data_IF_092350390970
#
_entry.id   IF_092350390970
#
_cell.length_a   1.000
_cell.length_b   1.000
_cell.length_c   1.000
_cell.angle_alpha   90.00
_cell.angle_beta   90.00
_cell.angle_gamma   90.00
#
_symmetry.space_group_name_H-M   'P 1'
#
loop_
_entity.id
_entity.type
_entity.pdbx_description
1 polymer ?
#
# COMPACT_ATOMS: atom_id res chain seq x y z
N UNK A 1 -16.78 5.87 -15.80
CA UNK A 1 -16.14 5.39 -16.09
C UNK A 1 -16.39 3.84 -15.04
N UNK A 2 -16.40 2.76 -15.77
CA UNK A 2 -17.05 1.71 -14.69
C UNK A 2 -15.71 1.31 -13.96
N UNK A 3 -15.81 0.39 -13.04
CA UNK A 3 -14.80 -0.26 -12.26
C UNK A 3 -14.35 -1.57 -12.80
N UNK A 4 -12.35 -1.27 -12.72
CA UNK A 4 -11.90 -1.61 -13.85
C UNK A 4 -11.17 -3.57 -12.26
N UNK A 5 -12.10 -4.47 -12.48
CA UNK A 5 -12.10 -5.53 -11.87
C UNK A 5 -10.20 -6.02 -11.73
N UNK A 6 -9.86 -6.06 -12.84
CA UNK A 6 -8.26 -6.49 -13.06
C UNK A 6 -7.14 -6.07 -12.21
N UNK A 7 -7.21 -4.52 -11.48
CA UNK A 7 -7.06 -3.66 -10.53
C UNK A 7 -7.39 -4.50 -8.92
N UNK A 8 -8.42 -4.12 -8.65
CA UNK A 8 -9.30 -4.99 -7.47
C UNK A 8 -7.59 -6.65 -7.49
N UNK A 9 -8.24 -7.73 -8.40
CA UNK A 9 -7.52 -8.55 -8.55
C UNK A 9 -6.03 -8.38 -8.49
N UNK A 10 -5.16 -7.73 -8.65
CA UNK A 10 -3.56 -7.55 -8.84
C UNK A 10 -3.87 -7.09 -7.26
N UNK A 11 -4.48 -6.36 -6.59
CA UNK A 11 -4.40 -5.95 -5.16
C UNK A 11 -5.09 -7.05 -4.35
N UNK A 12 -5.36 -8.39 -4.50
CA UNK A 12 -6.03 -9.38 -4.02
C UNK A 12 -4.72 -10.07 -4.11
N UNK A 13 -4.18 -10.01 -4.85
CA UNK A 13 -3.16 -11.46 -5.56
C UNK A 13 -1.70 -10.37 -4.27
N UNK A 14 -1.74 -9.06 -4.03
CA UNK A 14 -0.41 -8.59 -3.37
C UNK A 14 -1.03 -8.91 -1.59
N UNK A 15 -2.20 -8.97 -1.71
CA UNK A 15 -2.37 -9.77 -0.19
C UNK A 15 -2.35 -11.21 0.01
N UNK A 16 -2.63 -11.82 -0.84
CA UNK A 16 -1.83 -12.92 -0.71
C UNK A 16 -0.21 -13.13 -0.48
N UNK A 17 0.19 -12.22 -1.44
CA UNK A 17 1.87 -12.28 -1.51
C UNK A 17 1.96 -11.80 0.07
N UNK A 18 1.48 -11.26 0.90
CA UNK A 18 1.83 -10.55 1.74
C UNK A 18 1.92 -11.36 3.08
N UNK A 19 0.63 -12.10 3.18
CA UNK A 19 0.70 -13.11 3.80
C UNK A 19 1.94 -14.53 4.15
N UNK A 20 2.59 -14.76 2.51
CA UNK A 20 3.91 -15.35 2.28
C UNK A 20 4.58 -14.76 3.25
N UNK A 21 5.21 -13.09 2.93
CA UNK A 21 6.14 -12.26 3.11
C UNK A 21 6.23 -12.50 5.16
N UNK A 22 5.17 -12.91 5.39
CA UNK A 22 5.15 -12.62 7.11
C UNK A 22 5.29 -14.05 7.57
N UNK A 23 6.09 -14.49 7.60
CA UNK A 23 5.93 -15.68 8.56
C UNK A 23 8.02 -16.52 8.79
N UNK A 24 8.88 -15.89 9.01
CA UNK A 24 9.97 -16.11 9.85
C UNK A 24 10.35 -17.14 10.34
N UNK A 25 9.40 -17.85 11.22
CA UNK A 25 9.77 -18.83 12.73
C UNK A 25 10.23 -19.78 11.42
N UNK A 26 11.22 -20.43 11.43
CA UNK A 26 11.47 -21.61 10.52
C UNK A 26 11.96 -21.89 9.25
N UNK A 27 12.12 -20.64 8.60
CA UNK A 27 12.25 -20.83 7.28
C UNK A 27 13.78 -21.34 6.80
N UNK A 28 14.66 -20.74 7.89
CA UNK A 28 16.02 -21.31 7.73
C UNK A 28 16.19 -22.64 8.15
N UNK A 29 14.57 -23.27 8.24
CA UNK A 29 15.08 -25.21 8.50
C UNK A 29 14.37 -25.63 7.47
N UNK A 30 13.32 -25.12 6.49
CA UNK A 30 12.60 -25.55 5.30
C UNK A 30 13.40 -24.71 4.38
N UNK A 31 12.61 -25.79 3.05
CA UNK A 31 13.12 -25.13 1.41
C UNK A 31 11.89 -23.89 0.89
N UNK A 32 11.31 -23.14 1.95
CA UNK A 32 10.04 -22.24 1.94
C UNK A 32 10.60 -21.22 1.19
N UNK A 33 12.32 -20.89 1.12
CA UNK A 33 12.80 -19.87 0.93
C UNK A 33 11.79 -19.20 -0.68
N UNK A 34 11.55 -19.64 -1.57
CA UNK A 34 11.30 -19.04 -2.80
C UNK A 34 9.30 -18.17 -2.86
N UNK A 35 9.04 -18.72 -1.72
CA UNK A 35 7.87 -18.23 -1.58
C UNK A 35 7.51 -17.47 -0.61
N UNK A 36 8.59 -17.27 0.03
CA UNK A 36 9.10 -16.59 0.96
C UNK A 36 9.53 -14.77 0.01
N UNK A 37 10.53 -14.93 -0.61
CA UNK A 37 10.43 -14.15 -1.74
C UNK A 37 9.95 -13.72 -2.67
N UNK A 38 8.74 -14.58 -3.39
CA UNK A 38 7.80 -14.44 -3.80
C UNK A 38 6.80 -13.12 -3.01
N UNK A 39 6.45 -13.14 -1.92
CA UNK A 39 6.04 -12.95 -0.77
C UNK A 39 6.76 -10.92 -0.52
N UNK A 40 7.61 -11.17 -1.11
CA UNK A 40 8.67 -9.60 -1.20
C UNK A 40 7.76 -8.95 -2.05
N UNK A 41 7.52 -9.23 -3.33
CA UNK A 41 6.83 -8.92 -4.61
C UNK A 41 5.20 -8.23 -3.84
N UNK A 42 4.38 -7.82 -2.32
CA UNK A 42 3.18 -7.76 -2.30
C UNK A 42 3.69 -6.36 -2.74
N UNK A 43 4.46 -5.46 -2.34
CA UNK A 43 4.33 -4.29 -2.16
C UNK A 43 4.19 -3.37 -3.33
N UNK A 44 5.25 -4.17 -4.40
CA UNK A 44 5.49 -3.84 -5.83
C UNK A 44 3.90 -3.39 -6.37
N UNK A 45 2.96 -4.84 -6.40
CA UNK A 45 1.47 -4.88 -6.94
C UNK A 45 0.74 -3.58 -6.48
N UNK A 46 1.07 -3.35 -4.97
CA UNK A 46 0.30 -2.45 -4.07
C UNK A 46 0.68 -1.48 -5.03
N UNK A 47 1.40 -0.83 -4.83
CA UNK A 47 2.18 0.78 -5.48
C UNK A 47 2.31 1.00 -6.91
N UNK A 48 2.00 -0.22 -7.45
CA UNK A 48 1.45 -0.19 -9.64
C UNK A 48 0.25 0.26 -9.63
N UNK A 49 -0.56 -0.73 -8.39
CA UNK A 49 -2.25 -0.31 -8.48
C UNK A 49 -2.51 0.85 -8.06
N UNK A 50 -1.62 1.39 -7.03
CA UNK A 50 -1.97 2.93 -6.60
C UNK A 50 -2.06 3.83 -7.07
N UNK A 51 -1.06 3.70 -7.88
CA UNK A 51 -0.54 4.67 -9.33
C UNK A 51 -1.52 5.04 -10.24
N UNK A 52 -2.47 3.76 -10.72
CA UNK A 52 -3.10 3.71 -11.71
C UNK A 52 -4.68 4.36 -10.95
N UNK A 53 -5.09 3.72 -10.03
CA UNK A 53 -6.18 4.29 -8.80
C UNK A 53 -5.93 5.98 -8.62
N UNK A 54 -4.87 6.43 -8.41
CA UNK A 54 -4.68 7.63 -8.28
C UNK A 54 -5.13 8.33 -9.25
N UNK A 55 -4.77 7.97 -10.53
CA UNK A 55 -5.19 8.80 -11.91
C UNK A 55 -6.68 8.89 -12.56
N UNK A 56 -7.45 7.74 -11.96
CA UNK A 56 -9.10 8.14 -11.78
C UNK A 56 -9.54 8.79 -10.40
N UNK A 57 -9.04 9.21 -9.13
CA UNK A 57 -8.75 9.95 -8.61
C UNK A 57 -8.78 11.65 -8.48
N UNK A 58 -7.48 11.51 -9.49
CA UNK A 58 -7.17 13.32 -9.97
C UNK A 58 -8.09 13.80 -10.95
N UNK A 59 -8.60 12.69 -11.40
CA UNK A 59 -9.70 13.20 -12.88
C UNK A 59 -11.12 13.71 -11.75
N UNK A 60 -11.31 13.10 -10.84
CA UNK A 60 -12.55 12.65 -10.19
C UNK A 60 -12.76 13.58 -8.87
N UNK A 61 -12.01 14.07 -8.10
CA UNK A 61 -11.62 15.20 -6.77
C UNK A 61 -10.56 15.86 -6.83
N UNK A 62 -10.76 16.66 -6.04
CA UNK A 62 -10.28 18.21 -6.36
C UNK A 62 -8.69 18.22 -5.39
N UNK A 63 -7.75 18.60 -6.08
CA UNK A 63 -6.36 18.27 -5.54
C UNK A 63 -5.97 18.49 -4.19
N UNK A 64 -6.76 19.57 -3.24
CA UNK A 64 -6.88 19.72 -2.01
C UNK A 64 -7.51 18.70 -1.17
N UNK A 65 -8.68 18.09 -1.54
CA UNK A 65 -8.98 16.62 -0.95
C UNK A 65 -7.82 15.65 -1.20
N UNK A 66 -7.15 15.46 -2.25
CA UNK A 66 -6.43 14.08 -2.79
C UNK A 66 -5.41 14.64 -1.36
N UNK A 67 -4.73 15.62 -1.62
CA UNK A 67 -3.37 16.01 -0.68
C UNK A 67 -3.98 15.68 0.89
N UNK A 68 -4.98 15.81 1.14
CA UNK A 68 -5.57 15.96 2.93
C UNK A 68 -5.72 14.38 2.94
N UNK A 69 -6.31 13.67 1.87
CA UNK A 69 -6.67 12.25 2.01
C UNK A 69 -5.14 11.39 2.16
N UNK A 70 -4.24 11.87 1.33
CA UNK A 70 -2.99 10.92 1.48
C UNK A 70 -1.73 11.80 2.32
N UNK A 71 -2.13 12.83 3.01
CA UNK A 71 -1.71 12.99 4.03
C UNK A 71 -1.79 12.33 5.12
N UNK A 72 -3.30 12.20 5.61
CA UNK A 72 -3.82 11.45 6.23
C UNK A 72 -3.33 9.58 6.45
N UNK A 73 -3.36 9.21 5.31
CA UNK A 73 -2.76 8.20 5.31
C UNK A 73 -1.18 8.08 5.03
N UNK A 74 -0.82 9.57 4.62
CA UNK A 74 0.84 9.24 5.70
C UNK A 74 1.18 9.16 7.05
N UNK A 75 -0.07 10.02 7.69
CA UNK A 75 0.33 10.31 9.07
C UNK A 75 0.08 8.62 9.47
N UNK A 76 -0.92 7.92 9.05
CA UNK A 76 -1.29 6.72 9.75
C UNK A 76 -0.11 5.72 9.66
N UNK A 77 0.49 5.77 8.72
CA UNK A 77 1.43 4.97 8.56
C UNK A 77 2.32 5.11 9.58
N UNK A 78 2.52 6.02 10.55
CA UNK A 78 2.90 6.19 12.19
C UNK A 78 2.43 4.97 12.84
N UNK A 79 1.09 5.21 12.65
CA UNK A 79 0.53 3.90 13.74
C UNK A 79 1.25 2.58 13.42
N UNK A 80 0.99 2.42 11.88
CA UNK A 80 1.36 0.96 11.17
C UNK A 80 2.82 0.55 11.78
N UNK A 81 3.66 1.36 11.90
CA UNK A 81 5.28 1.31 12.20
C UNK A 81 5.22 0.27 13.80
N UNK A 82 4.38 1.42 14.31
CA UNK A 82 4.57 0.97 15.59
C UNK A 82 3.69 -0.56 16.08
N UNK A 83 3.11 -0.75 15.14
CA UNK A 83 2.35 -2.29 15.01
C UNK A 83 3.87 -3.29 14.41
N UNK A 84 4.30 -3.37 13.03
CA UNK A 84 4.63 -3.66 12.48
C UNK A 84 6.26 -3.90 12.75
N UNK A 85 6.81 -3.15 13.74
CA UNK A 85 8.15 -2.97 14.28
C UNK A 85 7.95 -3.13 15.93
N UNK A 86 7.07 -2.67 16.25
CA UNK A 86 7.23 -3.17 17.56
C UNK A 86 8.09 -2.25 18.79
N UNK A 87 8.98 -1.42 18.18
CA UNK A 87 9.72 -0.46 18.77
C UNK A 87 9.21 1.32 18.78
N UNK A 88 8.36 1.38 19.72
CA UNK A 88 8.22 2.48 19.57
C UNK A 88 8.64 3.71 20.49
N UNK A 89 9.52 5.00 19.41
CA UNK A 89 10.18 5.95 19.56
C UNK A 89 11.67 5.20 19.67
N UNK A 90 11.87 4.93 18.83
CA UNK A 90 12.90 3.94 18.21
C UNK A 90 13.29 5.18 16.81
N UNK A 91 15.16 5.01 16.49
CA UNK A 91 15.06 5.47 15.08
C UNK A 91 13.93 4.78 14.12
N UNK A 92 13.96 3.64 14.34
CA UNK A 92 12.61 2.73 13.33
C UNK A 92 11.45 3.27 13.65
N UNK A 93 11.20 3.75 14.23
CA UNK A 93 9.49 4.08 14.24
C UNK A 93 9.57 5.30 13.06
N UNK A 94 10.66 6.07 13.09
CA UNK A 94 10.58 7.19 11.88
C UNK A 94 10.98 7.20 10.35
N UNK A 95 11.00 5.72 10.66
CA UNK A 95 11.06 5.23 9.18
C UNK A 95 9.90 5.14 8.43
N UNK A 96 9.79 4.97 7.25
CA UNK A 96 9.27 4.91 5.93
C UNK A 96 8.76 3.56 5.74
N UNK A 97 7.49 3.22 6.13
CA UNK A 97 6.57 2.53 5.93
C UNK A 97 5.56 2.45 4.37
N UNK A 98 5.51 1.07 4.57
CA UNK A 98 4.44 0.81 3.20
C UNK A 98 3.11 2.23 3.38
N UNK A 99 2.52 3.10 4.08
CA UNK A 99 1.63 3.39 4.35
C UNK A 99 1.87 5.35 3.92
N UNK A 100 3.21 5.55 4.72
CA UNK A 100 3.80 6.75 4.18
C UNK A 100 4.37 7.10 2.60
N UNK A 101 5.27 5.67 2.27
CA UNK A 101 5.68 5.18 1.01
C UNK A 101 4.06 5.85 0.10
N UNK A 102 2.97 5.27 0.47
CA UNK A 102 1.95 5.14 -0.48
C UNK A 102 1.52 6.94 -0.44
N UNK A 103 1.10 7.30 0.47
CA UNK A 103 0.61 8.71 0.88
C UNK A 103 1.46 10.15 0.21
N UNK A 104 3.17 9.69 0.55
CA UNK A 104 3.85 10.76 0.18
C UNK A 104 3.92 10.58 -1.39
N UNK A 105 4.29 9.61 -2.07
CA UNK A 105 4.14 8.95 -3.83
C UNK A 105 3.06 9.65 -4.22
N UNK A 106 1.97 9.10 -3.43
CA UNK A 106 0.49 9.86 -4.43
C UNK A 106 0.36 11.47 -4.32
N UNK A 107 0.85 12.06 -3.05
CA UNK A 107 1.38 13.84 -3.41
C UNK A 107 2.14 14.11 -4.20
N UNK A 108 3.09 13.66 -4.52
CA UNK A 108 4.24 13.72 -5.31
C UNK A 108 3.39 13.90 -6.63
N UNK A 109 2.95 12.79 -6.96
CA UNK A 109 1.90 12.63 -8.44
C UNK A 109 0.54 13.86 -8.31
N UNK A 110 -0.04 13.84 -7.47
CA UNK A 110 -0.96 15.01 -7.66
C UNK A 110 0.04 16.08 -7.88
N UNK A 111 0.77 16.73 -6.70
CA UNK A 111 1.17 18.29 -7.55
C UNK A 111 1.88 18.05 -8.37
N UNK A 112 2.52 16.95 -9.36
CA UNK A 112 2.94 17.18 -10.47
C UNK A 112 1.98 17.12 -11.53
N UNK A 113 1.07 16.08 -11.09
CA UNK A 113 0.08 16.74 -11.93
C UNK A 113 -0.64 17.98 -12.77
N UNK A 114 -0.48 18.46 -11.30
CA UNK A 114 -0.67 20.36 -12.21
C UNK A 114 0.10 21.14 -13.33
N UNK A 115 1.26 20.51 -13.63
CA UNK A 115 2.13 20.98 -14.34
C UNK A 115 2.58 19.65 -15.56
N UNK A 116 2.10 18.45 -15.30
CA UNK A 116 2.37 17.46 -16.67
C UNK A 116 1.15 16.63 -16.81
N UNK A 117 0.70 15.85 -18.04
CA UNK A 117 0.08 14.68 -17.91
C UNK A 117 1.17 13.99 -17.46
N UNK A 118 0.66 13.02 -16.24
CA UNK A 118 0.99 12.00 -15.41
C UNK A 118 0.98 10.38 -16.37
N UNK A 119 -0.09 10.22 -16.74
CA UNK A 119 -0.08 9.30 -18.08
C UNK A 119 0.84 8.97 -18.97
N UNK A 120 1.57 9.83 -19.53
CA UNK A 120 2.55 10.65 -20.58
C UNK A 120 4.00 10.43 -19.94
N UNK A 121 4.03 10.97 -18.24
CA UNK A 121 5.34 10.97 -18.32
C UNK A 121 5.66 9.92 -17.19
N UNK A 122 4.93 8.96 -17.44
CA UNK A 122 5.06 7.58 -16.72
C UNK A 122 5.97 6.86 -17.07
N UNK A 123 6.30 7.15 -18.68
CA UNK A 123 7.42 6.48 -19.06
C UNK A 123 8.61 6.52 -18.33
N UNK A 124 8.91 7.47 -17.67
CA UNK A 124 10.27 7.92 -16.76
C UNK A 124 10.21 6.98 -15.70
N UNK A 125 9.13 5.94 -15.80
CA UNK A 125 9.32 4.96 -14.15
C UNK A 125 10.86 4.62 -14.08
N UNK A 126 11.41 4.78 -14.60
CA UNK A 126 12.85 4.12 -14.10
C UNK A 126 13.56 5.02 -13.59
N UNK A 127 13.33 6.07 -13.81
CA UNK A 127 14.12 7.47 -13.28
C UNK A 127 13.99 8.13 -11.67
N UNK A 128 12.75 7.94 -11.16
CA UNK A 128 12.70 7.72 -9.16
C UNK A 128 14.17 6.27 -9.06
N UNK A 129 13.90 4.87 -9.64
CA UNK A 129 14.77 4.19 -9.15
C UNK A 129 16.36 4.68 -9.47
N UNK A 130 16.77 5.16 -10.52
CA UNK A 130 18.12 6.17 -11.04
C UNK A 130 18.72 6.99 -9.87
N UNK A 131 17.44 7.64 -9.34
CA UNK A 131 17.61 8.77 -8.22
C UNK A 131 17.79 8.46 -6.96
N UNK A 132 17.36 7.13 -7.02
CA UNK A 132 18.19 6.05 -5.69
C UNK A 132 18.99 5.63 -5.57
N UNK A 133 19.34 5.17 -6.83
CA UNK A 133 20.87 4.75 -6.97
C UNK A 133 21.79 6.28 -6.40
N UNK A 134 21.41 6.83 -7.30
CA UNK A 134 22.06 8.82 -7.20
C UNK A 134 22.30 8.85 -5.74
N UNK A 135 21.23 8.61 -5.00
CA UNK A 135 21.08 8.89 -3.45
C UNK A 135 22.60 8.11 -2.89
N UNK A 136 22.76 7.40 -2.78
CA UNK A 136 24.70 6.67 -2.54
C UNK A 136 25.14 7.49 -2.09
N UNK A 137 25.42 8.82 -3.05
CA UNK A 137 26.49 9.53 -3.21
C UNK A 137 26.57 10.64 -2.49
N UNK A 138 24.91 11.35 -2.42
CA UNK A 138 24.63 12.35 -1.63
C UNK A 138 25.34 12.38 -0.52
N UNK A 139 25.50 13.66 0.37
CA UNK A 139 26.06 13.89 1.72
C UNK A 139 24.87 13.73 2.64
N UNK A 140 25.01 13.13 4.13
CA UNK A 140 23.64 12.89 5.19
C UNK A 140 22.89 14.48 5.24
N UNK A 141 21.68 14.25 4.99
CA UNK A 141 21.00 15.12 5.35
C UNK A 141 19.50 14.90 5.84
N UNK A 142 18.72 15.43 6.84
CA UNK A 142 17.50 15.53 7.29
C UNK A 142 16.26 14.23 6.27
N UNK A 143 16.00 13.61 6.59
CA UNK A 143 15.22 13.12 5.79
C UNK A 143 15.45 12.24 4.44
N UNK A 144 17.03 12.14 4.79
CA UNK A 144 17.87 10.93 3.34
C UNK A 144 17.44 10.12 3.43
N UNK A 145 17.12 9.14 4.64
CA UNK A 145 16.74 7.84 5.30
C UNK A 145 15.08 7.57 4.58
N UNK A 146 14.46 8.78 4.60
CA UNK A 146 13.08 8.63 4.16
C UNK A 146 13.16 8.21 2.58
N UNK A 147 13.95 8.63 2.03
CA UNK A 147 13.71 8.66 0.54
C UNK A 147 14.67 7.79 -0.08
N UNK A 148 16.15 7.61 0.37
CA UNK A 148 16.90 6.70 0.07
C UNK A 148 17.55 5.39 0.84
N UNK A 149 17.29 5.29 1.95
CA UNK A 149 18.00 4.39 2.69
C UNK A 149 17.37 2.90 2.23
N UNK A 150 18.23 2.02 2.11
CA UNK A 150 17.78 0.35 2.40
C UNK A 150 17.17 0.08 3.59
N UNK A 151 16.60 -0.87 3.88
CA UNK A 151 16.22 -1.81 5.05
C UNK A 151 14.61 -1.15 5.81
N UNK A 152 14.01 -0.43 4.67
CA UNK A 152 12.78 -0.39 4.94
C UNK A 152 12.08 0.08 3.75
N UNK A 153 10.68 0.84 3.47
CA UNK A 153 9.88 1.59 2.05
C UNK A 153 10.85 2.79 1.95
N UNK A 154 12.12 3.21 1.04
CA UNK A 154 12.43 4.29 0.68
C UNK A 154 11.72 4.72 0.03
N UNK A 155 11.32 6.20 -0.48
CA UNK A 155 10.20 6.77 -1.36
C UNK A 155 10.64 6.64 -2.84
N UNK A 156 11.76 6.81 -3.40
CA UNK A 156 12.31 6.96 -4.86
C UNK A 156 12.09 5.67 -5.63
N UNK A 157 12.57 4.40 -4.98
CA UNK A 157 11.99 3.21 -5.65
C UNK A 157 10.76 2.52 -5.76
N UNK A 158 9.95 3.11 -5.03
CA UNK A 158 8.66 2.89 -5.00
C UNK A 158 7.81 3.19 -5.69
N UNK A 159 8.14 4.79 -5.82
CA UNK A 159 7.41 5.60 -6.72
C UNK A 159 7.91 5.37 -8.28
N UNK A 160 8.61 4.65 -8.10
CA UNK A 160 8.83 4.19 -9.32
C UNK A 160 7.94 2.90 -9.74
N UNK A 161 7.34 1.90 -8.69
CA UNK A 161 6.73 1.32 -9.36
C UNK A 161 5.40 1.83 -9.23
N UNK A 162 4.85 3.19 -8.57
CA UNK A 162 3.99 3.86 -8.98
C UNK A 162 3.48 4.14 -10.52
N UNK A 163 4.96 5.05 -10.71
CA UNK A 163 4.54 5.04 -11.77
C UNK A 163 4.82 4.36 -13.53
N UNK A 164 5.32 2.99 -12.88
CA UNK A 164 5.08 1.56 -13.77
C UNK A 164 3.81 1.13 -13.83
N UNK A 165 3.04 1.35 -12.80
CA UNK A 165 1.23 0.63 -13.21
C UNK A 165 0.83 1.70 -13.99
N UNK A 166 1.10 3.19 -13.80
CA UNK A 166 0.26 4.23 -15.12
C UNK A 166 1.06 3.85 -16.47
N UNK A 167 2.10 3.84 -16.38
CA UNK A 167 2.69 3.33 -17.59
C UNK A 167 2.06 2.28 -18.15
N UNK A 168 2.00 1.22 -17.80
CA UNK A 168 1.35 -0.91 -18.14
C UNK A 168 0.37 -0.38 -18.49
N UNK A 169 -0.80 0.47 -17.84
CA UNK A 169 -2.07 0.94 -18.10
C UNK A 169 -2.66 1.64 -19.30
N UNK A 170 -1.66 3.04 -19.15
CA UNK A 170 -2.26 3.90 -20.02
C UNK A 170 -1.44 3.86 -21.46
N UNK A 171 -0.23 3.79 -21.47
CA UNK A 171 1.25 4.27 -22.20
C UNK A 171 1.41 2.95 -23.35
N UNK A 172 0.37 1.85 -22.98
CA UNK A 172 1.38 0.38 -24.09
C UNK A 172 0.25 -0.33 -24.03
N UNK A 173 0.02 -0.46 -25.16
CA UNK A 173 -0.81 -1.73 -26.10
C UNK A 173 -0.04 -3.04 -25.32
N UNK A 174 -0.83 -4.35 -25.06
CA UNK A 174 -0.98 -5.78 -24.68
C UNK A 174 0.53 -6.26 -25.04
N UNK A 175 0.54 -5.78 -26.04
CA UNK A 175 1.82 -6.42 -27.01
C UNK A 175 3.10 -5.75 -26.61
N UNK A 176 3.25 -4.37 -26.21
CA UNK A 176 4.41 -3.53 -25.63
C UNK A 176 5.00 -4.45 -24.32
N UNK A 177 3.78 -4.26 -23.71
CA UNK A 177 4.25 -4.90 -22.00
C UNK A 177 4.37 -6.40 -22.23
N UNK A 178 4.10 -7.00 -23.36
CA UNK A 178 4.95 -8.33 -23.38
C UNK A 178 6.66 -8.09 -23.92
N UNK A 179 6.71 -7.34 -24.61
CA UNK A 179 7.84 -7.24 -25.25
C UNK A 179 9.00 -6.63 -24.36
N UNK A 180 8.32 -5.49 -23.28
CA UNK A 180 8.86 -5.04 -22.57
C UNK A 180 9.07 -6.03 -20.80
N UNK A 181 8.46 -6.90 -21.13
CA UNK A 181 8.73 -8.08 -19.99
C UNK A 181 9.53 -9.28 -20.56
N UNK A 182 9.56 -9.24 -22.23
CA UNK A 182 10.88 -10.28 -22.25
C UNK A 182 12.35 -9.44 -22.14
N UNK A 183 12.52 -8.06 -22.68
CA UNK A 183 13.12 -7.41 -22.42
C UNK A 183 14.06 -7.83 -20.82
N UNK A 184 13.27 -7.15 -19.93
CA UNK A 184 13.82 -7.19 -18.80
C UNK A 184 13.91 -8.43 -18.15
N UNK A 185 13.16 -9.77 -18.82
CA UNK A 185 13.86 -11.09 -18.46
C UNK A 185 15.24 -11.14 -19.06
N UNK A 186 15.40 -10.96 -20.71
CA UNK A 186 16.74 -10.70 -20.90
C UNK A 186 17.91 -10.18 -20.11
N UNK A 187 17.62 -9.26 -19.93
CA UNK A 187 18.14 -7.95 -18.99
C UNK A 187 18.71 -9.48 -17.35
N UNK A 188 17.68 -10.02 -16.74
CA UNK A 188 17.67 -10.00 -15.65
C UNK A 188 18.78 -11.60 -16.36
N UNK A 189 18.59 -12.59 -17.18
CA UNK A 189 19.16 -13.35 -17.47
C UNK A 189 21.13 -13.01 -17.49
N UNK A 190 20.79 -11.85 -18.49
CA UNK A 190 22.59 -10.80 -18.58
C UNK A 190 22.94 -10.90 -17.26
N UNK A 191 22.51 -10.17 -16.32
CA UNK A 191 22.95 -9.87 -14.69
C UNK A 191 23.17 -11.01 -14.41
N UNK A 192 22.52 -12.57 -14.34
CA UNK A 192 22.92 -13.51 -13.61
C UNK A 192 24.26 -14.08 -14.12
N UNK A 193 24.04 -13.66 -15.60
CA UNK A 193 25.00 -14.47 -16.24
C UNK A 193 26.72 -14.04 -16.03
N UNK A 194 26.90 -12.45 -15.92
CA UNK A 194 27.77 -11.83 -16.11
C UNK A 194 28.24 -11.17 -14.52
N UNK A 195 27.36 -10.98 -13.61
CA UNK A 195 27.56 -10.61 -12.31
C UNK A 195 27.22 -11.91 -11.59
N UNK A 196 26.53 -12.79 -11.63
CA UNK A 196 26.21 -13.90 -10.29
C UNK A 196 25.51 -13.32 -9.24
N UNK A 197 25.18 -12.61 -9.31
CA UNK A 197 24.41 -11.52 -8.51
C UNK A 197 22.90 -12.27 -8.26
N UNK A 198 23.04 -12.56 -7.48
CA UNK A 198 21.72 -13.69 -6.67
C UNK A 198 20.36 -12.81 -5.90
N UNK A 199 19.23 -12.70 -6.43
CA UNK A 199 18.13 -11.52 -6.05
C UNK A 199 18.36 -11.53 -4.31
N UNK A 200 18.72 -10.67 -3.87
CA UNK A 200 18.64 -10.08 -2.62
C UNK A 200 17.43 -9.46 -2.22
N UNK A 201 17.30 -9.57 -0.98
CA UNK A 201 15.87 -9.43 -0.21
C UNK A 201 15.50 -7.53 -0.36
N UNK A 202 14.03 -7.41 -0.74
CA UNK A 202 13.43 -6.28 -1.21
C UNK A 202 13.70 -5.04 -0.40
N UNK A 203 14.55 -5.55 0.96
CA UNK A 203 14.90 -4.57 1.90
C UNK A 203 16.03 -3.73 1.58
N UNK A 204 17.19 -4.33 0.31
CA UNK A 204 17.97 -3.52 -0.40
C UNK A 204 17.84 -2.78 -1.66
N UNK A 205 16.72 -2.79 -2.12
CA UNK A 205 15.90 -2.15 -3.62
C UNK A 205 17.49 -2.37 -3.99
N UNK A 206 18.03 -3.65 -4.85
CA UNK A 206 19.18 -3.39 -5.28
C UNK A 206 18.73 -3.61 -6.64
N UNK A 207 19.53 -3.08 -7.75
CA UNK A 207 19.45 -3.42 -9.75
C UNK A 207 18.52 -4.69 -9.80
N UNK A 208 19.30 -5.56 -9.15
CA UNK A 208 18.46 -6.76 -9.43
C UNK A 208 17.21 -7.47 -9.07
N UNK A 209 17.08 -6.88 -7.86
CA UNK A 209 16.20 -6.86 -7.27
C UNK A 209 14.43 -5.88 -7.75
N UNK A 210 15.15 -4.71 -8.24
CA UNK A 210 14.37 -3.93 -8.65
C UNK A 210 13.74 -4.61 -10.14
N UNK A 211 14.74 -4.79 -11.35
CA UNK A 211 14.72 -5.47 -12.77
C UNK A 211 13.41 -6.86 -12.69
N UNK A 212 13.69 -7.70 -11.13
CA UNK A 212 12.46 -8.74 -10.98
C UNK A 212 11.26 -8.43 -10.92
N UNK A 213 11.47 -7.46 -10.38
CA UNK A 213 10.54 -6.48 -9.57
C UNK A 213 9.45 -6.24 -10.79
N UNK A 214 10.02 -5.52 -11.62
CA UNK A 214 9.45 -4.68 -12.88
C UNK A 214 9.01 -5.91 -13.86
N UNK A 215 9.67 -7.38 -14.09
CA UNK A 215 9.66 -8.40 -15.06
C UNK A 215 7.93 -8.92 -14.20
N UNK A 216 7.83 -8.98 -12.80
CA UNK A 216 7.42 -9.56 -12.41
C UNK A 216 5.49 -8.91 -12.05
N UNK A 217 6.06 -7.76 -12.36
CA UNK A 217 4.95 -6.70 -12.10
C UNK A 217 4.15 -6.94 -13.94
N UNK A 218 5.12 -6.31 -14.84
CA UNK A 218 4.40 -7.26 -16.18
C UNK A 218 3.97 -8.41 -16.43
N UNK A 219 4.37 -9.66 -15.57
CA UNK A 219 3.64 -10.80 -15.43
C UNK A 219 2.39 -10.71 -15.25
N UNK A 220 2.50 -10.44 -14.24
CA UNK A 220 1.40 -10.25 -12.84
C UNK A 220 0.42 -9.45 -13.94
N UNK A 221 0.66 -8.38 -14.52
CA UNK A 221 -0.75 -7.42 -15.35
C UNK A 221 -1.23 -8.11 -16.65
N UNK A 222 -0.67 -8.94 -17.32
CA UNK A 222 -0.68 -9.63 -18.39
C UNK A 222 -1.31 -10.84 -17.84
N UNK A 223 -0.96 -11.31 -16.98
CA UNK A 223 -1.93 -12.72 -16.47
C UNK A 223 -2.88 -12.04 -15.90
N UNK A 224 -3.27 -11.05 -15.32
CA UNK A 224 -4.88 -10.51 -14.58
C UNK A 224 -5.48 -10.38 -15.50
N UNK A 225 -5.05 -9.20 -16.44
CA UNK A 225 -6.17 -8.83 -17.85
C UNK A 225 -6.22 -9.85 -18.70
N UNK A 226 -5.40 -11.01 -18.45
CA UNK A 226 -5.78 -12.25 -19.55
C UNK A 226 -6.96 -12.85 -19.06
N UNK A 227 -6.53 -13.14 -17.93
CA UNK A 227 -7.74 -14.25 -17.03
C UNK A 227 -8.96 -13.30 -16.48
N UNK A 228 -8.93 -12.21 -16.49
CA UNK A 228 -9.85 -11.47 -15.56
C UNK A 228 -11.40 -11.70 -17.13
N UNK A 229 -11.33 -12.17 -18.16
CA UNK A 229 -12.23 -12.43 -18.77
C UNK A 229 -13.31 -13.64 -18.73
N UNK A 230 -12.12 -14.40 -17.51
CA UNK A 230 -12.46 -15.75 -17.79
C UNK A 230 -13.16 -15.90 -15.82
N UNK A 231 -14.21 -16.67 -15.88
CA UNK A 231 -14.85 -16.76 -14.46
C UNK A 231 -13.98 -17.80 -13.57
N UNK A 232 -12.97 -17.19 -12.84
CA UNK A 232 -12.28 -18.68 -12.43
C UNK A 232 -12.63 -18.91 -10.65
N UNK A 233 -12.42 -19.75 -10.61
CA UNK A 233 -12.77 -20.33 -8.57
C UNK A 233 -11.92 -19.27 -8.13
N UNK A 234 -12.33 -18.77 -7.12
CA UNK A 234 -12.21 -17.72 -5.59
C UNK A 234 -11.95 -16.06 -6.09
N UNK A 235 -12.36 -16.31 -7.98
CA UNK A 235 -12.28 -14.74 -8.20
C UNK A 235 -13.02 -13.40 -7.28
N UNK A 236 -14.19 -13.59 -6.52
CA UNK A 236 -14.67 -12.67 -6.09
C UNK A 236 -14.19 -12.53 -4.56
N UNK A 237 -13.30 -13.31 -4.09
CA UNK A 237 -12.66 -13.69 -2.48
C UNK A 237 -11.49 -12.32 -3.01
N UNK A 238 -10.44 -12.79 -4.39
CA UNK A 238 -9.77 -11.91 -4.37
C UNK A 238 -9.75 -10.35 -5.19
N UNK A 239 -11.18 -10.42 -5.57
CA UNK A 239 -11.55 -8.55 -5.46
C UNK A 239 -12.09 -8.53 -4.19
N UNK A 240 -12.56 -8.88 -3.55
CA UNK A 240 -12.74 -8.45 -2.28
C UNK A 240 -11.43 -8.57 -1.30
N UNK A 241 -10.44 -8.95 -1.00
CA UNK A 241 -9.17 -8.70 -0.73
C UNK A 241 -8.61 -7.37 -1.48
N UNK A 242 -8.91 -7.42 -2.59
CA UNK A 242 -8.15 -6.49 -3.31
C UNK A 242 -9.16 -5.00 -2.67
N UNK A 243 -10.47 -4.88 -3.16
CA UNK A 243 -11.56 -3.90 -2.57
C UNK A 243 -11.16 -2.96 -1.22
N UNK A 244 -10.57 -4.23 -0.03
CA UNK A 244 -10.42 -3.58 1.59
C UNK A 244 -9.01 -4.33 1.55
N UNK A 245 -8.32 -4.07 0.44
CA UNK A 245 -6.45 -3.54 1.03
C UNK A 245 -5.73 -3.19 2.01
N UNK A 246 -6.84 -2.00 2.58
CA UNK A 246 -6.16 -1.53 3.81
C UNK A 246 -6.60 -1.75 4.89
N UNK A 247 -7.94 -2.39 5.55
CA UNK A 247 -7.99 -3.34 6.32
C UNK A 247 -7.71 -4.44 6.12
N UNK A 248 -7.20 -4.95 5.52
CA UNK A 248 -6.10 -6.06 5.19
C UNK A 248 -5.11 -5.76 5.84
N UNK A 249 -4.60 -4.79 5.58
CA UNK A 249 -3.04 -4.58 5.99
C UNK A 249 -3.28 -4.71 7.13
N UNK A 250 -3.54 -3.95 8.15
CA UNK A 250 -4.35 -3.69 9.50
C UNK A 250 -4.25 -5.30 9.97
N UNK A 251 -5.27 -5.89 9.48
CA UNK A 251 -5.92 -6.89 10.26
C UNK A 251 -4.75 -8.34 10.01
N UNK A 252 -4.29 -8.49 8.75
CA UNK A 252 -3.17 -9.85 8.24
C UNK A 252 -2.29 -9.61 9.40
N UNK A 253 -1.57 -8.26 9.50
CA UNK A 253 -0.42 -8.40 10.76
C UNK A 253 -0.85 -9.14 11.96
N UNK A 254 -1.82 -8.18 12.58
CA UNK A 254 -2.46 -8.66 13.70
C UNK A 254 -2.52 -10.04 13.93
N UNK A 255 -3.84 -10.78 13.50
CA UNK A 255 -3.25 -12.24 12.88
C UNK A 255 -2.05 -12.84 13.07
N UNK A 256 -0.92 -12.71 12.04
CA UNK A 256 0.07 -12.91 12.16
C UNK A 256 0.79 -13.29 13.20
N UNK A 257 0.88 -11.82 13.78
CA UNK A 257 2.18 -11.58 15.29
C UNK A 257 1.64 -11.70 16.23
N UNK A 258 -0.15 -12.21 16.37
CA UNK A 258 -0.62 -12.41 17.68
C UNK A 258 -0.87 -13.43 18.21
N UNK A 259 -1.77 -14.42 17.02
CA UNK A 259 -1.76 -15.59 16.86
C UNK A 259 -1.12 -16.58 16.79
N UNK A 260 -0.48 -16.47 15.68
CA UNK A 260 -0.05 -17.86 15.27
C UNK A 260 1.78 -17.95 15.49
N UNK A 261 2.75 -16.92 15.83
CA UNK A 261 3.96 -17.26 16.18
C UNK A 261 3.37 -17.92 17.52
N UNK A 262 2.86 -18.27 18.14
CA UNK A 262 2.77 -18.53 19.61
C UNK A 262 2.47 -20.33 18.90
N UNK A 263 1.64 -20.65 18.25
CA UNK A 263 0.57 -22.23 17.86
C UNK A 263 1.84 -23.21 17.31
N UNK A 264 2.19 -22.84 16.19
CA UNK A 264 2.99 -23.61 15.12
C UNK A 264 3.71 -23.26 14.42
N UNK A 265 5.12 -23.36 14.11
CA UNK A 265 6.19 -23.51 13.68
C UNK A 265 6.32 -23.83 11.92
N UNK A 266 5.13 -24.25 11.54
CA UNK A 266 4.31 -24.75 10.04
C UNK A 266 4.35 -23.88 9.43
N UNK A 267 5.18 -23.05 8.10
CA UNK A 267 5.03 -22.30 7.61
C UNK A 267 3.33 -22.43 6.85
N UNK A 268 3.26 -23.42 5.93
CA UNK A 268 1.94 -23.72 5.46
C UNK A 268 0.84 -23.67 6.49
N UNK A 269 0.43 -24.18 7.54
CA UNK A 269 -0.43 -23.94 8.67
C UNK A 269 -0.41 -22.68 8.33
N UNK A 270 0.40 -21.93 9.03
CA UNK A 270 0.16 -20.52 9.27
C UNK A 270 -0.57 -19.54 8.20
N UNK A 271 0.25 -20.10 7.01
CA UNK A 271 -0.20 -19.04 6.01
C UNK A 271 -1.63 -19.32 5.52
N UNK A 272 -1.61 -21.00 5.44
CA UNK A 272 -3.18 -21.11 5.41
C UNK A 272 -4.32 -20.27 6.33
N UNK A 273 -4.12 -20.70 7.71
CA UNK A 273 -5.23 -20.31 9.11
C UNK A 273 -5.12 -18.52 8.81
N UNK A 274 -3.88 -18.47 8.59
CA UNK A 274 -3.52 -16.47 9.09
C UNK A 274 -4.64 -16.07 7.62
N UNK A 275 -4.81 -16.17 6.07
CA UNK A 275 -5.21 -16.16 4.85
C UNK A 275 -7.03 -16.44 5.51
N UNK A 276 -7.11 -17.30 6.06
CA UNK A 276 -8.54 -17.73 6.35
C UNK A 276 -8.90 -16.98 7.75
N UNK A 277 -8.26 -16.39 8.53
CA UNK A 277 -8.74 -15.62 9.72
C UNK A 277 -8.59 -14.44 9.20
N UNK A 278 -7.83 -13.97 8.42
CA UNK A 278 -7.58 -12.19 7.93
C UNK A 278 -8.88 -12.26 6.99
N UNK A 279 -9.37 -13.18 6.27
CA UNK A 279 -10.74 -13.12 5.77
C UNK A 279 -11.73 -12.98 6.43
N UNK A 280 -11.86 -13.81 7.24
CA UNK A 280 -13.27 -13.89 8.00
C UNK A 280 -13.54 -12.84 9.06
N UNK A 281 -12.28 -12.04 9.61
CA UNK A 281 -12.01 -10.92 10.56
C UNK A 281 -12.55 -10.08 9.88
N UNK A 282 -11.68 -9.49 8.49
CA UNK A 282 -12.34 -8.53 7.77
C UNK A 282 -13.78 -8.74 7.60
N UNK A 283 -14.40 -9.57 7.35
CA UNK A 283 -15.86 -9.46 6.76
C UNK A 283 -16.51 -9.70 8.01
N UNK A 284 -16.37 -9.83 9.47
CA UNK A 284 -16.74 -9.36 11.09
C UNK A 284 -16.65 -8.18 10.86
N UNK A 285 -15.66 -7.76 10.74
CA UNK A 285 -15.30 -5.92 11.12
C UNK A 285 -16.47 -5.17 9.79
N UNK A 286 -16.27 -5.80 8.57
CA UNK A 286 -17.38 -4.69 7.66
C UNK A 286 -18.55 -4.70 7.88
N UNK A 287 -19.09 -5.89 8.71
CA UNK A 287 -20.86 -6.33 9.02
C UNK A 287 -20.72 -5.77 10.25
N UNK A 288 -20.10 -5.55 11.30
CA UNK A 288 -19.96 -5.04 12.69
C UNK A 288 -19.91 -3.07 12.09
N UNK A 289 -19.50 -2.78 11.46
CA UNK A 289 -19.27 -1.65 10.92
C UNK A 289 -20.69 -1.04 10.25
N UNK A 290 -21.37 -2.16 9.47
CA UNK A 290 -22.32 -1.72 8.68
C UNK A 290 -23.64 -1.86 9.85
N UNK A 291 -23.37 -2.17 10.92
CA UNK A 291 -24.64 -2.21 11.67
C UNK A 291 -24.96 -0.65 12.70
N UNK A 292 -23.93 0.03 12.59
CA UNK A 292 -22.91 1.23 13.35
C UNK A 292 -23.50 2.40 12.47
N UNK A 293 -24.67 3.11 12.50
CA UNK A 293 -25.10 3.97 12.24
C UNK A 293 -24.83 5.72 12.22
N UNK A 294 -23.54 6.03 12.40
CA UNK A 294 -23.23 7.34 12.16
C UNK A 294 -23.93 8.52 11.65
N UNK A 295 -24.37 9.55 12.13
CA UNK A 295 -24.40 10.87 11.58
C UNK A 295 -23.31 11.20 10.95
N UNK A 296 -23.50 11.85 9.49
CA UNK A 296 -22.58 12.55 8.73
C UNK A 296 -22.09 14.13 9.58
N UNK A 297 -22.76 14.29 10.12
CA UNK A 297 -22.50 15.48 11.20
C UNK A 297 -21.36 15.17 11.98
N UNK A 298 -21.38 13.99 12.48
CA UNK A 298 -20.17 13.34 13.69
C UNK A 298 -19.10 13.49 13.11
N UNK A 299 -18.76 12.93 11.59
CA UNK A 299 -17.54 12.28 11.13
C UNK A 299 -16.48 13.45 11.30
N UNK A 300 -16.45 14.73 11.05
CA UNK A 300 -15.88 15.74 11.29
C UNK A 300 -15.12 15.35 12.62
N UNK A 301 -15.87 15.16 13.58
CA UNK A 301 -15.16 15.24 15.05
C UNK A 301 -14.64 13.92 15.24
N UNK A 302 -15.16 12.66 14.77
CA UNK A 302 -14.43 11.66 14.82
C UNK A 302 -13.25 11.84 13.77
N UNK A 303 -13.30 12.25 12.70
CA UNK A 303 -11.43 12.09 12.11
C UNK A 303 -10.88 13.17 13.17
N UNK A 304 -11.17 14.32 13.61
CA UNK A 304 -10.21 15.03 14.76
C UNK A 304 -9.68 14.09 15.88
N UNK A 305 -10.73 13.78 16.47
CA UNK A 305 -10.72 12.59 17.46
C UNK A 305 -9.59 11.46 16.81
N UNK A 306 -9.64 10.80 15.99
CA UNK A 306 -9.18 9.75 15.42
C UNK A 306 -7.46 10.28 15.34
N UNK A 307 -7.67 11.56 14.89
CA UNK A 307 -5.79 12.07 14.77
C UNK A 307 -5.27 12.37 16.03
N UNK A 308 -5.95 13.07 16.64
CA UNK A 308 -5.16 13.10 18.10
C UNK A 308 -5.01 11.93 19.02
N UNK A 309 -5.96 10.69 18.37
CA UNK A 309 -5.58 8.82 19.25
C UNK A 309 -4.55 9.10 18.34
N UNK A 310 -4.22 8.99 16.81
CA UNK A 310 -3.07 8.66 16.53
C UNK A 310 -1.71 9.54 16.62
N UNK A 311 -1.23 10.87 16.97
CA UNK A 311 -0.86 11.69 17.50
C UNK A 311 -0.22 11.12 19.11
N UNK A 312 -1.18 10.80 19.54
CA UNK A 312 -1.00 10.15 21.38
C UNK A 312 -0.32 8.87 21.51
N UNK A 313 -0.48 7.45 20.29
CA UNK A 313 0.10 6.55 20.74
C UNK A 313 1.01 5.97 21.23
N UNK A 314 2.48 7.35 20.41
CA UNK A 314 3.93 7.13 20.80
C UNK A 314 4.24 7.04 22.44
N UNK A 315 3.08 7.78 23.07
CA UNK A 315 3.38 8.45 24.28
C UNK A 315 2.73 7.25 25.32
N UNK A 316 1.32 6.12 24.80
CA UNK A 316 1.09 5.48 25.41
C UNK A 316 2.32 4.09 25.61
N UNK A 317 1.83 3.32 26.48
CA UNK A 317 2.97 2.18 27.00
C UNK A 317 2.73 1.33 25.63
N UNK A 318 4.06 0.36 25.36
CA UNK A 318 3.82 -0.33 24.13
C UNK A 318 3.10 -1.04 24.02
N UNK A 319 2.13 -1.90 25.07
CA UNK A 319 1.16 -2.86 24.76
C UNK A 319 0.06 -1.92 24.33
N UNK A 320 -0.02 -1.03 25.14
CA UNK A 320 -1.71 -0.10 24.64
C UNK A 320 -1.72 0.25 23.36
N UNK A 321 -0.22 1.37 23.30
CA UNK A 321 -0.07 1.47 21.73
C UNK A 321 -0.03 1.02 20.07
N UNK A 322 -0.02 -0.68 20.60
CA UNK A 322 0.29 -1.71 20.06
C UNK A 322 -1.29 -1.81 19.59
N UNK A 323 -2.27 -2.15 20.44
CA UNK A 323 -3.64 -2.63 20.31
C UNK A 323 -4.76 -1.13 19.89
N UNK A 324 -3.98 0.56 20.14
CA UNK A 324 -4.80 1.42 19.68
C UNK A 324 -4.39 1.77 18.46
N UNK A 325 -3.21 1.15 18.09
CA UNK A 325 -3.08 1.27 16.56
C UNK A 325 -3.53 0.65 15.69
N UNK A 326 -3.95 -0.64 16.42
CA UNK A 326 -4.83 -1.48 15.19
C UNK A 326 -6.08 -1.38 14.81
N UNK A 327 -6.92 -0.49 16.46
CA UNK A 327 -8.16 0.01 16.79
C UNK A 327 -8.03 1.30 15.61
N UNK A 328 -7.32 2.16 15.99
CA UNK A 328 -7.17 3.49 14.45
C UNK A 328 -6.97 2.96 13.15
N UNK A 329 -6.08 2.01 13.31
CA UNK A 329 -6.01 1.55 11.62
C UNK A 329 -7.34 0.96 11.03
N UNK A 330 -7.98 -0.07 12.08
CA UNK A 330 -9.22 -0.98 11.26
C UNK A 330 -10.10 -0.10 11.00
N UNK A 331 -10.76 1.31 12.09
CA UNK A 331 -11.58 2.22 12.14
C UNK A 331 -11.53 3.39 10.96
N UNK A 332 -9.88 3.47 10.85
CA UNK A 332 -9.89 4.27 9.64
C UNK A 332 -10.16 3.58 8.22
N UNK A 333 -9.81 2.39 8.28
CA UNK A 333 -9.93 1.75 6.67
C UNK A 333 -11.07 1.23 6.71
N UNK A 334 -12.31 1.12 7.92
CA UNK A 334 -13.84 1.40 6.96
C UNK A 334 -14.28 2.46 6.36
N UNK A 335 -13.71 3.44 7.60
CA UNK A 335 -14.87 4.86 7.34
C UNK A 335 -13.45 5.75 6.66
N UNK A 336 -12.75 5.43 5.99
CA UNK A 336 -12.18 6.34 4.85
C UNK A 336 -12.89 7.08 3.78
N UNK A 337 -13.88 6.29 3.10
CA UNK A 337 -14.55 7.10 2.27
C UNK A 337 -15.45 8.11 2.71
N UNK A 338 -15.20 8.26 3.76
CA UNK A 338 -16.12 9.59 4.84
C UNK A 338 -15.34 10.68 4.78
N UNK A 339 -13.87 10.53 4.74
CA UNK A 339 -12.72 11.42 5.33
C UNK A 339 -13.11 13.05 4.60
N UNK A 340 -13.79 13.09 3.29
CA UNK A 340 -14.27 14.35 2.57
C UNK A 340 -15.09 15.08 3.60
N UNK A 341 -15.69 14.35 4.37
CA UNK A 341 -16.72 15.20 5.35
C UNK A 341 -15.98 16.20 6.09
N UNK A 342 -14.97 15.62 6.22
CA UNK A 342 -13.96 17.23 7.23
C UNK A 342 -13.97 18.45 6.69
N UNK A 343 -14.36 18.69 5.23
CA UNK A 343 -14.05 19.66 4.35
C UNK A 343 -15.84 20.54 4.39
N UNK A 344 -16.49 19.36 4.76
CA UNK A 344 -18.04 20.05 4.94
C UNK A 344 -18.67 20.66 6.34
N UNK A 345 -17.74 21.21 7.47
CA UNK A 345 -17.86 21.70 8.16
C UNK A 345 -18.05 23.13 8.33
N UNK A 346 -17.45 23.91 7.36
CA UNK A 346 -17.49 25.37 6.99
C UNK A 346 -18.96 25.89 6.59
N UNK A 347 -19.55 25.02 5.36
CA UNK A 347 -20.43 24.54 4.72
C UNK A 347 -21.82 24.42 5.37
N UNK A 348 -21.38 23.84 6.55
CA UNK A 348 -23.06 23.32 7.42
C UNK A 348 -23.54 24.34 8.18
N UNK A 349 -21.98 25.44 9.02
CA UNK A 349 -22.29 26.11 9.90
C UNK A 349 -23.25 27.37 8.94
N UNK A 350 -22.43 27.86 7.74
CA UNK A 350 -23.30 28.72 6.80
C UNK A 350 -24.83 28.41 6.16
N UNK A 351 -24.87 27.14 6.27
CA UNK A 351 -26.14 26.75 5.37
C UNK A 351 -27.19 27.17 6.77
N UNK A 352 -26.77 26.30 8.16
CA UNK A 352 -27.66 26.78 9.14
C UNK A 352 -28.01 27.99 9.87
N UNK A 353 -26.84 28.94 9.22
CA UNK A 353 -27.29 30.25 9.58
C UNK A 353 -27.99 30.78 8.59
N UNK A 354 -28.34 30.39 7.25
CA UNK A 354 -28.95 30.89 6.40
C UNK A 354 -29.99 30.33 6.18
N UNK A 355 -30.43 29.20 6.74
CA UNK A 355 -32.18 28.90 6.49
C UNK A 355 -32.40 29.32 7.83
N UNK A 356 -31.34 29.51 9.08
CA UNK A 356 -32.24 30.58 10.75
C UNK A 356 -32.18 32.22 10.04
N UNK A 357 -32.14 32.37 8.99
CA UNK A 357 -32.20 34.13 8.71
C UNK A 357 -33.30 33.76 7.43
N UNK A 358 -33.64 33.06 7.23
CA UNK A 358 -34.51 32.98 6.03
C UNK A 358 -35.97 32.74 7.17
N UNK A 359 -35.69 32.06 8.12
CA UNK A 359 -37.33 31.87 9.22
C UNK A 359 -37.17 32.83 9.93
N UNK A 360 -36.94 33.97 9.74
CA UNK A 360 -37.04 35.08 10.60
C UNK A 360 -37.53 36.25 9.62
#
# INVERSE_FOLDING_TARGET
MQRDYSLDLLKGLACLLMIFAHNTTGTAKYDWWGIYFLGGFAPILFYAVSGVVLTFQIKKKSRKVLILYYSALFLLGFSYNGIAMGRWGSEVFWGAEILQVLGLSSIVLVVLSKWVNIEKVSILFPLPFIIHLLGYYIPDFPFKEFLFRPGQFPLFPWLAFFMLGIYCFYSMRPKFNQIAMLIMLGFQVALILNTGITFDNKWDMSPGYFIVGVTFFYFSFLVIRSIEKYKFPFRNEFIFLGQNSLLFLFVHIFIGHQLFMHITKQPIIVWVVSLILTFVVMKALIWLDSQVKIDDSIYPFFWYGLICLLLSIPYLPPNYGYYCSYIVGCLLSLRYSKLNLIFTLPNLRFRRIREQKLSR
#
